data_IF_932500967068
#
_entry.id   IF_932500967068
#
_cell.length_a   1.000
_cell.length_b   1.000
_cell.length_c   1.000
_cell.angle_alpha   90.00
_cell.angle_beta   90.00
_cell.angle_gamma   90.00
#
_symmetry.space_group_name_H-M   'P 1'
#
loop_
_entity.id
_entity.type
_entity.pdbx_description
1 polymer ?
#
# COMPACT_ATOMS: atom_id res chain seq x y z
N UNK A 1 -22.91 22.61 -2.61
CA UNK A 1 -22.32 23.02 -3.78
C UNK A 1 -21.71 23.68 -4.39
N UNK A 2 -21.00 24.86 -2.91
CA UNK A 2 -20.08 25.57 -3.34
C UNK A 2 -18.43 24.98 -2.25
N UNK A 3 -18.23 24.27 -2.92
CA UNK A 3 -16.58 24.28 -1.71
C UNK A 3 -15.76 25.02 -3.26
N UNK A 4 -15.31 25.88 -2.53
CA UNK A 4 -14.21 26.62 -3.02
C UNK A 4 -12.81 26.24 -4.07
N UNK A 5 -12.67 25.16 -2.92
CA UNK A 5 -11.04 24.32 -3.09
C UNK A 5 -11.47 22.75 -3.33
N UNK A 6 -12.48 22.54 -3.69
CA UNK A 6 -12.43 21.00 -4.47
C UNK A 6 -13.52 21.20 -5.89
N UNK A 7 -13.38 22.41 -6.83
CA UNK A 7 -13.99 22.11 -7.76
C UNK A 7 -13.04 22.10 -9.18
N UNK A 8 -13.86 22.42 -10.21
CA UNK A 8 -13.29 22.43 -11.51
C UNK A 8 -11.78 21.54 -11.71
N UNK A 9 -10.78 21.94 -12.12
CA UNK A 9 -10.09 21.33 -12.41
C UNK A 9 -9.15 20.79 -11.37
N UNK A 10 -9.02 21.80 -9.90
CA UNK A 10 -8.74 21.63 -8.65
C UNK A 10 -9.05 20.60 -8.42
N UNK A 11 -10.34 19.66 -8.93
CA UNK A 11 -11.40 18.90 -8.26
C UNK A 11 -9.75 17.01 -7.62
N UNK A 12 -9.72 17.16 -6.25
CA UNK A 12 -8.68 15.72 -5.89
C UNK A 12 -9.49 14.55 -6.56
N UNK A 13 -10.51 14.30 -6.70
CA UNK A 13 -10.81 13.13 -7.52
C UNK A 13 -10.40 13.43 -9.13
N UNK A 14 -10.91 14.22 -10.12
CA UNK A 14 -10.16 14.45 -11.04
C UNK A 14 -8.79 14.07 -11.12
N UNK A 15 -7.98 14.70 -10.12
CA UNK A 15 -6.53 14.76 -10.49
C UNK A 15 -6.08 13.87 -10.24
N UNK A 16 -6.86 12.60 -9.20
CA UNK A 16 -6.15 11.66 -9.05
C UNK A 16 -6.46 10.45 -10.22
N UNK A 17 -7.80 10.62 -10.92
CA UNK A 17 -8.38 10.40 -11.81
C UNK A 17 -6.73 10.44 -13.29
N UNK A 18 -6.54 11.72 -13.26
CA UNK A 18 -5.78 11.55 -14.43
C UNK A 18 -4.31 11.35 -14.29
N UNK A 19 -3.64 10.99 -13.06
CA UNK A 19 -2.59 10.76 -12.79
C UNK A 19 -2.49 9.29 -13.52
N UNK A 20 -2.09 8.79 -14.55
CA UNK A 20 -1.88 7.66 -15.36
C UNK A 20 -0.72 6.36 -14.55
N UNK A 21 -1.12 5.56 -14.32
CA UNK A 21 -0.21 4.49 -13.74
C UNK A 21 -0.19 3.42 -14.88
N UNK A 22 1.45 2.28 -14.36
CA UNK A 22 1.35 2.02 -15.79
C UNK A 22 0.95 0.60 -15.81
N UNK A 23 0.57 -0.06 -14.99
CA UNK A 23 0.42 -1.30 -14.28
C UNK A 23 -1.37 -1.55 -14.55
N UNK A 24 -1.61 -2.42 -14.88
CA UNK A 24 -2.98 -3.32 -15.22
C UNK A 24 -3.62 -3.87 -13.70
N UNK A 25 -4.54 -3.00 -13.01
CA UNK A 25 -5.07 -2.87 -11.37
C UNK A 25 -4.71 -2.15 -10.84
N UNK A 26 -4.17 -0.63 -11.38
CA UNK A 26 -4.14 0.41 -10.53
C UNK A 26 -5.50 0.95 -9.30
N UNK A 27 -4.82 0.96 -8.18
CA UNK A 27 -5.69 1.24 -6.90
C UNK A 27 -5.89 2.63 -7.21
N UNK A 28 -7.38 3.87 -6.93
CA UNK A 28 -7.06 4.95 -7.00
C UNK A 28 -8.15 5.27 -5.44
N UNK A 29 -7.18 6.39 -4.61
CA UNK A 29 -7.66 6.44 -3.49
C UNK A 29 -9.21 7.58 -3.98
N UNK A 30 -10.25 7.02 -3.33
CA UNK A 30 -11.39 7.64 -3.55
C UNK A 30 -12.41 8.49 -1.90
N UNK A 31 -11.35 8.34 -1.60
CA UNK A 31 -11.34 9.10 -0.14
C UNK A 31 -10.93 8.53 1.37
N UNK A 32 -10.40 9.22 2.17
CA UNK A 32 -10.43 9.00 3.48
C UNK A 32 -11.07 9.09 4.65
N UNK A 33 -11.38 7.97 5.72
CA UNK A 33 -12.26 7.64 6.89
C UNK A 33 -11.61 8.50 8.07
N UNK A 34 -11.53 9.47 8.12
CA UNK A 34 -10.77 9.80 9.34
C UNK A 34 -11.81 9.73 10.46
N UNK A 35 -11.36 8.71 12.09
CA UNK A 35 -12.04 8.54 12.80
C UNK A 35 -12.30 10.39 13.41
N UNK A 36 -13.24 10.35 13.77
CA UNK A 36 -13.72 11.87 14.76
C UNK A 36 -13.30 11.63 16.56
N UNK A 37 -12.21 11.20 17.26
CA UNK A 37 -11.98 11.48 18.17
C UNK A 37 -10.53 11.41 18.51
N UNK A 38 -10.01 11.74 19.36
CA UNK A 38 -8.45 11.79 20.30
C UNK A 38 -8.76 11.21 21.63
N UNK A 39 -9.94 10.28 21.17
CA UNK A 39 -10.94 9.39 23.02
C UNK A 39 -10.26 8.09 22.64
N UNK A 40 -9.07 7.57 23.41
CA UNK A 40 -8.66 6.46 23.90
C UNK A 40 -9.92 5.18 24.08
N UNK A 41 -10.41 4.80 23.45
CA UNK A 41 -11.47 3.92 23.66
C UNK A 41 -11.26 3.03 22.46
N UNK A 42 -10.02 2.08 22.00
CA UNK A 42 -9.83 1.01 21.45
C UNK A 42 -11.19 -0.45 21.90
N UNK A 43 -12.59 -0.16 21.37
CA UNK A 43 -13.26 -1.05 21.60
C UNK A 43 -13.59 -1.27 20.40
N UNK A 44 -12.83 -2.72 20.04
CA UNK A 44 -13.14 -3.51 18.23
C UNK A 44 -15.02 -3.74 18.44
N UNK A 45 -15.45 -2.45 18.20
CA UNK A 45 -17.14 -2.45 17.72
C UNK A 45 -17.45 -2.93 16.04
N UNK A 46 -17.13 -4.18 15.81
CA UNK A 46 -17.30 -4.39 14.42
C UNK A 46 -18.26 -3.32 13.88
N UNK A 47 -18.11 -2.29 13.41
CA UNK A 47 -19.46 -1.29 13.16
C UNK A 47 -19.55 -2.03 12.04
N UNK A 48 -21.19 -1.72 11.76
CA UNK A 48 -21.77 -2.43 10.16
C UNK A 48 -21.36 -1.67 9.35
N UNK A 49 -20.67 -1.23 8.52
CA UNK A 49 -20.52 -0.62 7.69
C UNK A 49 -21.44 -0.58 6.07
N UNK A 50 -22.54 0.11 5.61
CA UNK A 50 -23.44 -0.09 4.85
C UNK A 50 -22.65 1.45 3.51
N UNK A 51 -22.27 0.28 2.70
CA UNK A 51 -21.49 1.55 1.35
C UNK A 51 -22.74 1.21 0.52
N UNK A 52 -23.21 2.80 -0.32
CA UNK A 52 -23.78 3.04 -1.49
C UNK A 52 -23.48 3.02 -2.64
N UNK A 53 -23.43 2.89 -3.72
CA UNK A 53 -22.65 2.70 -4.89
C UNK A 53 -23.38 3.24 -5.62
N UNK A 54 -23.12 4.40 -6.45
CA UNK A 54 -24.25 4.35 -7.78
C UNK A 54 -23.49 4.08 -9.01
N UNK A 55 -23.76 2.90 -9.70
CA UNK A 55 -23.09 2.34 -10.73
C UNK A 55 -23.73 3.18 -12.06
N UNK A 56 -22.34 3.78 -12.47
CA UNK A 56 -21.87 5.06 -13.60
C UNK A 56 -21.16 4.50 -14.84
N UNK A 57 -20.78 3.77 -14.21
CA UNK A 57 -19.58 3.63 -15.69
C UNK A 57 -19.10 1.74 -15.51
N UNK A 58 -19.77 1.72 -16.90
CA UNK A 58 -19.82 0.14 -16.79
C UNK A 58 -17.99 -0.56 -17.57
N UNK A 59 -17.92 -1.76 -16.21
CA UNK A 59 -16.58 -2.23 -17.38
C UNK A 59 -17.00 -3.45 -18.10
N UNK A 60 -18.33 -4.48 -18.18
CA UNK A 60 -18.54 -5.39 -19.11
C UNK A 60 -17.79 -5.72 -20.17
N UNK A 61 -17.98 -4.19 -21.04
CA UNK A 61 -17.54 -4.44 -22.47
C UNK A 61 -15.73 -4.47 -22.64
N UNK A 62 -15.25 -4.57 -21.63
CA UNK A 62 -13.55 -4.89 -22.00
C UNK A 62 -13.26 -5.87 -20.52
N UNK A 63 -14.18 -6.88 -20.39
CA UNK A 63 -14.56 -7.94 -19.39
C UNK A 63 -13.44 -7.44 -18.13
N UNK A 64 -13.62 -5.93 -17.70
CA UNK A 64 -12.92 -5.39 -16.44
C UNK A 64 -13.12 -5.88 -15.38
N UNK A 65 -13.02 -5.53 -14.12
CA UNK A 65 -13.72 -6.04 -12.44
C UNK A 65 -13.41 -4.48 -12.10
N UNK A 66 -14.11 -3.87 -11.11
CA UNK A 66 -13.75 -3.13 -10.02
C UNK A 66 -14.27 -3.51 -8.64
N UNK A 67 -12.76 -3.35 -7.91
CA UNK A 67 -13.17 -3.71 -6.29
C UNK A 67 -13.33 -2.32 -6.08
N UNK A 68 -13.41 -2.51 -4.50
CA UNK A 68 -12.85 -1.44 -3.54
C UNK A 68 -12.85 -2.59 -2.38
N UNK A 69 -11.62 -1.98 -1.56
CA UNK A 69 -11.02 -1.87 -0.56
C UNK A 69 -10.92 -1.06 0.20
N UNK A 70 -11.09 -1.23 1.15
CA UNK A 70 -10.52 -0.22 2.95
C UNK A 70 -8.93 -0.71 3.15
N UNK A 71 -8.20 0.14 3.48
CA UNK A 71 -6.61 -0.16 3.84
C UNK A 71 -6.64 1.31 4.95
N UNK A 72 -6.28 0.47 5.92
CA UNK A 72 -5.47 1.57 7.14
C UNK A 72 -4.12 2.04 6.34
N UNK A 73 -4.12 2.92 6.01
CA UNK A 73 -2.62 3.27 5.87
C UNK A 73 -1.66 3.84 6.80
N UNK A 74 -0.20 3.26 7.11
CA UNK A 74 1.06 3.36 7.32
C UNK A 74 1.50 4.51 7.46
N UNK A 75 2.76 4.29 8.21
CA UNK A 75 3.61 5.35 7.51
C UNK A 75 4.31 5.10 6.17
N UNK A 76 4.81 3.51 6.27
CA UNK A 76 5.14 2.82 4.75
C UNK A 76 4.41 3.27 3.67
N UNK A 77 2.55 3.53 3.92
CA UNK A 77 2.56 3.49 2.95
C UNK A 77 1.21 2.30 2.98
N UNK A 78 0.44 1.90 1.97
CA UNK A 78 -0.39 0.73 1.55
C UNK A 78 0.39 -0.50 2.28
N UNK A 79 0.02 -1.47 2.73
CA UNK A 79 0.63 -2.84 3.33
C UNK A 79 0.72 -3.70 1.63
N UNK A 80 1.87 -3.49 2.19
CA UNK A 80 2.79 -4.24 1.20
C UNK A 80 3.84 -4.99 1.39
N UNK A 81 4.05 -7.00 1.89
CA UNK A 81 4.24 -7.64 2.91
C UNK A 81 5.80 -7.94 1.74
N UNK A 82 5.87 -7.43 0.70
CA UNK A 82 6.90 -7.96 -0.56
C UNK A 82 7.96 -7.39 0.24
N UNK A 83 8.23 -5.89 0.23
CA UNK A 83 9.01 -5.46 0.86
C UNK A 83 9.83 -5.72 1.98
N UNK A 84 9.03 -6.63 3.12
CA UNK A 84 9.67 -7.15 4.39
C UNK A 84 10.50 -8.42 4.01
N UNK A 85 9.91 -9.17 3.03
CA UNK A 85 10.54 -10.13 2.15
C UNK A 85 11.73 -10.17 1.82
N UNK A 86 11.85 -8.95 0.71
CA UNK A 86 13.02 -8.88 0.20
C UNK A 86 14.44 -8.22 1.65
N UNK A 87 13.97 -7.60 2.47
CA UNK A 87 14.79 -7.61 3.49
C UNK A 87 15.48 -8.38 4.15
N UNK A 88 14.70 -9.18 4.40
CA UNK A 88 14.94 -10.71 5.42
C UNK A 88 15.55 -11.36 4.62
N UNK A 89 15.59 -11.93 3.18
CA UNK A 89 16.20 -12.85 2.22
C UNK A 89 17.71 -12.05 2.15
N UNK A 90 18.01 -10.28 1.96
CA UNK A 90 18.99 -10.27 1.95
C UNK A 90 19.72 -9.99 2.91
N UNK A 91 19.43 -9.71 3.79
CA UNK A 91 20.07 -9.91 5.50
C UNK A 91 20.67 -11.32 5.69
N UNK A 92 19.74 -12.06 5.24
CA UNK A 92 20.42 -13.74 5.54
C UNK A 92 21.38 -13.83 4.67
N UNK A 93 21.32 -13.72 3.15
CA UNK A 93 22.24 -13.65 2.42
C UNK A 93 23.39 -13.42 2.40
N UNK A 94 23.74 -11.77 2.99
CA UNK A 94 24.90 -10.76 3.35
C UNK A 94 25.28 -11.64 4.76
N UNK A 95 24.34 -12.13 5.91
CA UNK A 95 25.32 -12.97 6.98
C UNK A 95 26.20 -14.37 6.73
N UNK A 96 25.65 -15.00 6.04
CA UNK A 96 26.34 -16.27 5.14
C UNK A 96 27.38 -16.04 4.37
N UNK A 97 27.37 -14.60 3.81
CA UNK A 97 28.58 -14.64 3.04
C UNK A 97 29.63 -14.09 4.27
N UNK A 98 29.26 -13.16 4.95
CA UNK A 98 30.08 -12.75 6.84
C UNK A 98 30.90 -14.07 6.75
N UNK A 99 30.23 -15.29 7.25
CA UNK A 99 30.09 -16.64 8.13
C UNK A 99 31.70 -16.69 7.02
N UNK A 100 30.78 -17.05 5.65
CA UNK A 100 32.02 -17.83 4.80
C UNK A 100 33.40 -16.87 4.58
N UNK A 101 33.46 -15.83 4.53
CA UNK A 101 34.46 -14.81 4.44
C UNK A 101 35.40 -15.09 5.72
N UNK A 102 34.75 -15.21 7.16
CA UNK A 102 35.39 -15.47 7.87
C UNK A 102 36.22 -16.65 8.05
N UNK A 103 35.30 -17.89 7.88
CA UNK A 103 35.85 -19.10 7.41
C UNK A 103 37.03 -19.14 6.90
N UNK A 104 37.38 -18.69 5.19
CA UNK A 104 37.79 -18.81 4.55
C UNK A 104 39.06 -18.30 5.30
N UNK A 105 39.15 -16.91 5.35
CA UNK A 105 40.77 -16.23 6.08
C UNK A 105 40.87 -16.92 7.28
N UNK A 106 40.28 -17.57 8.02
CA UNK A 106 40.78 -18.28 9.09
C UNK A 106 41.88 -19.76 8.85
N UNK A 107 41.38 -20.07 7.71
CA UNK A 107 41.51 -21.15 6.79
C UNK A 107 43.07 -21.28 6.20
N UNK A 108 42.71 -20.05 5.77
CA UNK A 108 44.54 -19.53 5.11
C UNK A 108 45.38 -19.31 5.94
N UNK A 109 45.21 -18.95 7.22
CA UNK A 109 45.84 -18.68 8.05
C UNK A 109 46.60 -19.67 8.78
N UNK A 110 46.12 -21.19 8.72
CA UNK A 110 46.12 -22.57 9.52
C UNK A 110 47.11 -23.03 8.35
N UNK A 111 47.11 -22.44 6.93
CA UNK A 111 48.26 -22.97 6.00
C UNK A 111 49.88 -22.36 5.47
N UNK A 112 49.68 -21.15 6.54
CA UNK A 112 50.97 -20.53 6.76
C UNK A 112 51.52 -20.87 8.08
#
# INVERSE_FOLDING_TARGET
INNSNNNGFLNSRYINWMNIYPFPGVLKPIGSIVPETTSETTTETTTNIRIIIQYNYRVDEFEGKKKIIFVQQSILGIPNPELGYIFCVFSIVSLVFVIYFWLYSNFSQSSI
#
